data_IF_994419137064
#
_entry.id   IF_994419137064
#
_cell.length_a   1.000
_cell.length_b   1.000
_cell.length_c   1.000
_cell.angle_alpha   90.00
_cell.angle_beta   90.00
_cell.angle_gamma   90.00
#
_symmetry.space_group_name_H-M   'P 1'
#
loop_
_entity.id
_entity.type
_entity.pdbx_description
1 polymer ?
#
# COMPACT_ATOMS: atom_id res chain seq x y z
N UNK A 1 87.38 0.58 9.42
CA UNK A 1 86.09 0.93 10.25
C UNK A 1 86.04 2.63 10.25
N UNK A 2 84.88 2.82 9.44
CA UNK A 2 85.03 4.49 8.64
C UNK A 2 83.47 4.47 8.52
N UNK A 3 83.17 5.79 9.29
CA UNK A 3 81.67 6.61 8.65
C UNK A 3 80.48 6.15 8.34
N UNK A 4 79.84 5.74 9.06
CA UNK A 4 77.72 5.94 9.72
C UNK A 4 77.36 6.34 11.01
N UNK A 5 77.91 7.12 11.45
CA UNK A 5 77.40 7.20 12.65
C UNK A 5 76.51 8.81 13.34
N UNK A 6 76.80 9.70 12.02
CA UNK A 6 77.03 10.91 12.52
C UNK A 6 75.17 11.80 11.62
N UNK A 7 75.10 10.88 10.62
CA UNK A 7 73.56 11.40 9.84
C UNK A 7 72.05 11.04 10.67
N UNK A 8 72.53 10.17 11.47
CA UNK A 8 70.72 9.63 12.27
C UNK A 8 70.37 11.21 13.49
N UNK A 9 70.90 12.20 13.40
CA UNK A 9 70.84 13.28 15.10
C UNK A 9 70.15 14.14 14.14
N UNK A 10 70.09 14.53 12.80
CA UNK A 10 69.26 15.96 12.56
C UNK A 10 68.44 15.43 11.76
N UNK A 11 67.89 14.29 11.37
CA UNK A 11 66.27 13.81 10.70
C UNK A 11 65.04 13.81 12.21
N UNK A 12 65.92 13.95 12.93
CA UNK A 12 64.44 13.69 14.09
C UNK A 12 64.04 15.23 14.77
N UNK A 13 64.89 16.23 14.75
CA UNK A 13 64.96 17.47 14.83
C UNK A 13 63.97 18.37 14.22
N UNK A 14 64.16 18.09 12.54
CA UNK A 14 62.95 18.73 11.55
C UNK A 14 61.80 18.17 11.63
N UNK A 15 61.19 17.03 12.04
CA UNK A 15 59.80 16.05 12.20
C UNK A 15 58.86 16.82 12.73
N UNK A 16 59.61 17.08 14.25
CA UNK A 16 58.33 17.81 14.99
C UNK A 16 58.05 18.84 15.12
N UNK A 17 58.49 20.02 14.80
CA UNK A 17 58.68 21.49 14.38
C UNK A 17 57.76 21.31 13.05
N UNK A 18 57.77 20.25 11.84
CA UNK A 18 57.19 20.51 10.85
C UNK A 18 55.10 20.15 11.42
N UNK A 19 55.10 18.91 12.08
CA UNK A 19 54.15 18.10 12.49
C UNK A 19 53.39 19.18 13.59
N UNK A 20 54.26 20.16 14.00
CA UNK A 20 53.26 21.59 14.97
C UNK A 20 52.86 22.65 14.33
N UNK A 21 53.36 23.11 12.91
CA UNK A 21 52.86 23.77 11.94
C UNK A 21 52.05 23.53 11.44
N UNK A 22 51.76 21.94 10.39
CA UNK A 22 50.21 21.42 10.27
C UNK A 22 49.30 21.48 11.24
N UNK A 23 49.14 20.92 12.39
CA UNK A 23 48.55 21.07 13.31
C UNK A 23 47.80 22.48 13.66
N UNK A 24 48.32 23.63 13.73
CA UNK A 24 48.37 24.88 14.23
C UNK A 24 47.66 25.48 12.47
N UNK A 25 48.06 25.13 11.58
CA UNK A 25 47.57 25.50 10.30
C UNK A 25 45.80 25.00 9.94
N UNK A 26 45.93 23.34 10.39
CA UNK A 26 44.46 22.75 10.64
C UNK A 26 43.48 22.70 11.33
N UNK A 27 43.67 23.71 12.91
CA UNK A 27 42.61 24.24 13.45
C UNK A 27 42.48 25.72 13.08
N UNK A 28 43.22 26.24 12.98
CA UNK A 28 42.93 27.72 11.77
C UNK A 28 42.33 27.94 10.90
N UNK A 29 42.08 27.06 10.02
CA UNK A 29 41.14 26.73 8.82
C UNK A 29 40.25 26.57 9.25
N UNK A 30 39.74 25.55 10.05
CA UNK A 30 38.59 24.92 10.89
C UNK A 30 37.61 25.77 11.47
N UNK A 31 38.66 26.44 12.30
CA UNK A 31 38.07 28.08 13.06
C UNK A 31 37.42 29.40 12.11
N UNK A 32 38.62 29.43 11.04
CA UNK A 32 38.03 30.45 9.97
C UNK A 32 36.70 29.80 9.12
N UNK A 33 36.37 28.43 8.67
CA UNK A 33 35.74 27.86 8.46
C UNK A 33 34.42 27.64 9.07
N UNK A 34 34.15 27.40 10.65
CA UNK A 34 33.66 27.60 11.35
C UNK A 34 32.64 28.84 11.91
N UNK A 35 33.77 30.19 11.97
CA UNK A 35 33.46 31.34 11.64
C UNK A 35 32.92 32.17 10.36
N UNK A 36 33.21 31.46 9.50
CA UNK A 36 32.46 32.14 8.53
C UNK A 36 31.40 31.15 8.22
N UNK A 37 31.03 30.10 8.42
CA UNK A 37 29.85 29.51 8.80
C UNK A 37 28.96 29.88 9.86
N UNK A 38 29.01 30.62 11.10
CA UNK A 38 28.64 31.28 11.73
C UNK A 38 28.31 32.85 11.53
N UNK A 39 28.74 33.61 10.59
CA UNK A 39 28.51 34.60 10.59
C UNK A 39 27.67 34.86 9.35
N UNK A 40 27.26 33.65 8.75
CA UNK A 40 25.70 33.64 7.41
C UNK A 40 25.08 33.12 7.91
N UNK A 41 25.15 32.80 9.24
CA UNK A 41 23.25 32.17 10.36
C UNK A 41 22.08 33.50 10.35
N UNK A 42 22.94 34.94 10.36
CA UNK A 42 22.01 35.72 10.51
C UNK A 42 21.29 36.43 9.22
N UNK A 43 21.04 35.86 8.18
CA UNK A 43 20.07 36.44 7.30
C UNK A 43 19.02 35.48 6.62
N UNK A 44 19.18 34.37 7.14
CA UNK A 44 17.72 33.18 6.50
C UNK A 44 16.58 33.28 7.55
N UNK A 45 16.55 33.81 8.63
CA UNK A 45 15.88 34.14 9.45
C UNK A 45 14.53 34.50 9.82
N UNK A 46 14.43 35.15 8.78
CA UNK A 46 13.14 36.72 8.57
C UNK A 46 12.49 35.92 6.86
N UNK A 47 12.95 35.04 6.09
CA UNK A 47 11.90 33.87 5.43
C UNK A 47 11.69 32.98 5.68
N UNK A 48 12.21 32.04 6.94
CA UNK A 48 11.86 31.31 7.61
C UNK A 48 10.27 31.61 8.53
N UNK A 49 10.43 32.72 9.17
CA UNK A 49 9.03 33.19 10.14
C UNK A 49 7.55 33.01 8.96
N UNK A 50 7.42 33.40 7.84
CA UNK A 50 6.00 33.36 6.92
C UNK A 50 5.41 31.65 6.89
N UNK A 51 6.48 30.81 7.19
CA UNK A 51 5.53 30.07 6.99
C UNK A 51 5.23 28.92 7.99
N UNK A 52 5.30 29.77 9.47
CA UNK A 52 4.37 29.17 10.60
C UNK A 52 3.48 30.35 10.97
N UNK A 53 2.31 29.94 10.55
CA UNK A 53 1.34 30.13 11.50
C UNK A 53 0.02 29.30 11.07
N UNK A 54 -0.44 28.77 11.96
CA UNK A 54 -1.67 28.27 12.16
C UNK A 54 -2.44 27.93 11.17
N UNK A 55 -2.38 26.30 10.46
CA UNK A 55 -3.65 25.32 10.58
C UNK A 55 -3.31 24.30 11.15
N UNK A 56 -4.26 24.53 12.09
CA UNK A 56 -4.88 22.92 12.67
C UNK A 56 -4.99 22.21 11.64
N UNK A 57 -4.95 20.68 11.64
CA UNK A 57 -5.45 19.14 10.70
C UNK A 57 -7.10 19.99 10.39
N UNK A 58 -7.29 19.93 9.63
CA UNK A 58 -8.24 20.80 8.76
C UNK A 58 -8.53 19.02 8.47
N UNK A 59 -9.42 18.50 9.03
CA UNK A 59 -10.15 16.84 8.07
C UNK A 59 -11.22 17.89 7.26
N UNK A 60 -10.43 18.00 5.89
CA UNK A 60 -10.92 18.76 4.75
C UNK A 60 -12.40 17.52 4.32
N UNK A 61 -13.07 18.22 4.09
CA UNK A 61 -14.78 18.29 3.58
C UNK A 61 -15.08 16.76 1.94
N UNK A 62 -16.14 16.10 3.26
CA UNK A 62 -17.15 15.71 1.82
C UNK A 62 -16.59 15.57 0.53
N UNK A 63 -16.63 14.26 0.55
CA UNK A 63 -16.12 13.53 -0.97
C UNK A 63 -17.15 12.39 -1.22
N UNK A 64 -17.75 12.19 -2.57
CA UNK A 64 -18.68 11.26 -2.73
C UNK A 64 -18.66 9.54 -2.33
N UNK A 65 -17.56 9.88 -2.32
CA UNK A 65 -16.74 8.24 -1.64
C UNK A 65 -17.50 8.16 -0.25
N UNK A 66 -17.23 9.27 0.89
CA UNK A 66 -17.65 8.89 2.11
C UNK A 66 -18.90 9.11 2.46
N UNK A 67 -20.05 9.27 1.05
CA UNK A 67 -21.36 9.93 0.88
C UNK A 67 -21.92 8.34 0.61
N UNK A 68 -21.54 7.43 -0.31
CA UNK A 68 -21.27 6.13 -0.81
C UNK A 68 -20.97 4.79 0.93
N UNK A 69 -19.88 5.84 1.30
CA UNK A 69 -19.57 4.54 2.79
C UNK A 69 -20.98 5.12 3.62
N UNK A 70 -21.60 6.03 4.06
CA UNK A 70 -22.93 6.77 4.70
C UNK A 70 -23.95 5.60 4.55
N UNK A 71 -24.35 5.88 2.92
CA UNK A 71 -25.62 5.29 2.48
C UNK A 71 -25.70 3.33 3.06
N UNK A 72 -24.63 2.56 3.60
CA UNK A 72 -23.98 1.73 3.35
C UNK A 72 -24.21 0.31 4.73
N UNK A 73 -24.58 1.74 5.82
CA UNK A 73 -25.15 1.35 7.18
C UNK A 73 -24.20 0.65 8.18
N UNK A 74 -22.73 0.93 7.84
CA UNK A 74 -21.45 0.68 8.59
C UNK A 74 -21.67 1.58 10.14
N UNK A 75 -21.62 0.77 10.99
CA UNK A 75 -20.43 1.55 12.30
C UNK A 75 -19.91 2.23 11.93
N UNK A 76 -19.63 3.72 11.86
CA UNK A 76 -19.17 4.56 11.46
C UNK A 76 -17.47 4.71 12.21
N UNK A 77 -16.18 4.11 11.46
CA UNK A 77 -15.21 4.46 11.86
C UNK A 77 -14.44 5.59 10.72
N UNK A 78 -14.69 7.02 11.57
CA UNK A 78 -14.12 8.02 10.05
C UNK A 78 -12.66 7.54 9.73
N UNK A 79 -12.57 7.38 8.23
CA UNK A 79 -11.38 7.59 7.85
C UNK A 79 -10.12 8.67 8.43
N UNK A 80 -9.12 8.24 8.19
CA UNK A 80 -7.87 9.19 8.49
C UNK A 80 -7.16 9.74 7.16
N UNK A 81 -8.57 10.71 6.64
CA UNK A 81 -7.98 11.53 5.17
C UNK A 81 -6.49 11.42 5.21
N UNK A 82 -6.07 11.54 3.84
CA UNK A 82 -4.89 12.22 3.15
C UNK A 82 -5.44 12.45 2.18
N UNK A 83 -5.39 13.75 1.33
CA UNK A 83 -5.95 14.72 0.02
C UNK A 83 -5.29 14.04 -1.11
N UNK A 84 -5.95 14.05 -2.04
CA UNK A 84 -5.29 13.83 -3.48
C UNK A 84 -4.26 14.92 -3.61
N UNK A 85 -3.26 14.69 -4.39
CA UNK A 85 -1.95 15.17 -4.86
C UNK A 85 -0.91 15.69 -3.45
N UNK A 86 -0.82 15.29 -2.80
CA UNK A 86 0.10 15.25 -1.35
C UNK A 86 1.76 15.22 -2.13
N UNK A 87 2.82 15.63 -1.54
CA UNK A 87 3.78 14.83 -2.00
C UNK A 87 4.23 14.25 -1.15
N UNK A 88 5.37 13.13 -1.80
CA UNK A 88 5.43 11.96 -0.95
C UNK A 88 5.76 11.85 0.60
N UNK A 89 7.22 12.97 0.77
CA UNK A 89 7.28 13.33 2.02
C UNK A 89 6.17 13.96 2.77
N UNK A 90 5.25 14.67 2.61
CA UNK A 90 3.99 14.92 3.01
C UNK A 90 3.25 13.88 3.85
N UNK A 91 2.88 12.57 3.05
CA UNK A 91 2.29 11.05 2.81
C UNK A 91 3.01 10.56 4.00
N UNK A 92 4.66 10.21 3.62
CA UNK A 92 5.06 10.08 4.93
C UNK A 92 5.14 10.09 6.42
N UNK A 93 5.38 11.74 6.57
CA UNK A 93 5.58 12.87 7.53
C UNK A 93 3.47 12.12 8.56
N UNK A 94 2.43 12.07 7.59
CA UNK A 94 1.24 11.60 8.47
C UNK A 94 1.39 10.30 9.00
N UNK A 95 2.27 9.49 7.73
CA UNK A 95 1.99 7.67 8.41
C UNK A 95 3.41 7.56 9.76
N UNK A 96 4.35 8.27 9.70
CA UNK A 96 4.87 8.74 10.86
C UNK A 96 4.31 9.04 12.13
N UNK A 97 3.40 10.39 12.04
CA UNK A 97 2.84 10.94 13.16
C UNK A 97 1.94 9.78 13.88
N UNK A 98 0.93 9.02 12.87
CA UNK A 98 0.06 8.03 13.38
C UNK A 98 0.61 6.49 13.68
N UNK A 99 1.80 6.52 13.73
CA UNK A 99 2.98 5.57 13.75
C UNK A 99 2.69 4.16 12.78
N UNK A 100 2.21 4.35 11.99
CA UNK A 100 1.62 3.48 10.48
C UNK A 100 3.28 3.34 10.29
N UNK A 101 3.58 1.85 10.53
CA UNK A 101 4.95 1.86 10.11
C UNK A 101 4.78 -0.28 9.80
N UNK A 102 5.64 -0.29 8.28
CA UNK A 102 5.40 -1.86 7.99
C UNK A 102 5.80 -2.70 9.21
N UNK A 103 6.82 -2.24 10.01
CA UNK A 103 7.28 -3.02 11.36
C UNK A 103 6.16 -3.58 12.41
N UNK A 104 5.94 -2.48 12.67
CA UNK A 104 4.25 -2.76 13.54
C UNK A 104 3.53 -3.18 12.75
N UNK A 105 3.11 -3.57 11.60
CA UNK A 105 2.09 -4.08 10.83
C UNK A 105 2.55 -5.54 10.80
N UNK A 106 3.91 -6.25 10.46
CA UNK A 106 4.41 -7.57 10.73
C UNK A 106 4.13 -8.07 12.01
N UNK A 107 4.23 -7.36 12.70
CA UNK A 107 4.10 -7.99 14.82
C UNK A 107 2.41 -7.97 14.93
N UNK A 108 1.53 -6.52 14.70
CA UNK A 108 0.80 -6.69 15.43
C UNK A 108 -0.61 -7.02 14.08
N UNK A 109 -0.23 -7.30 13.40
CA UNK A 109 -1.29 -7.09 11.90
C UNK A 109 -2.60 -5.97 12.17
N UNK A 110 -2.03 -5.13 12.33
CA UNK A 110 -2.65 -4.11 12.61
C UNK A 110 -2.97 -2.58 11.65
N UNK A 111 -3.44 -2.12 10.82
CA UNK A 111 -3.52 -1.35 10.08
C UNK A 111 -4.35 0.09 10.43
N UNK A 112 -3.67 1.29 10.05
CA UNK A 112 -4.68 2.17 10.05
C UNK A 112 -5.49 2.36 9.42
N UNK A 113 -6.57 3.04 9.30
CA UNK A 113 -7.66 3.31 7.91
C UNK A 113 -7.64 4.76 7.46
N UNK A 114 -6.18 4.74 6.43
CA UNK A 114 -5.94 5.79 5.96
C UNK A 114 -6.27 5.76 4.31
N UNK A 115 -6.63 6.55 3.83
CA UNK A 115 -6.94 5.77 2.29
C UNK A 115 -6.55 7.30 1.43
N UNK A 116 -5.75 6.88 0.29
CA UNK A 116 -5.37 7.83 -0.65
C UNK A 116 -6.47 7.44 -1.82
N UNK A 117 -6.42 8.89 -2.33
CA UNK A 117 -7.04 9.55 -3.10
C UNK A 117 -7.24 8.82 -4.49
N UNK A 118 -5.39 9.44 -4.96
CA UNK A 118 -4.55 9.47 -5.81
C UNK A 118 -2.76 8.92 -5.40
N UNK A 119 -1.89 8.35 -6.34
CA UNK A 119 -0.45 8.46 -5.95
C UNK A 119 0.11 9.54 -6.00
N UNK A 120 1.30 9.81 -5.20
CA UNK A 120 1.86 10.86 -5.12
C UNK A 120 2.99 11.70 -6.53
N UNK A 121 2.98 12.43 -6.92
CA UNK A 121 3.31 12.16 -8.24
C UNK A 121 5.15 12.19 -8.41
N UNK A 122 5.45 12.42 -7.08
CA UNK A 122 6.65 12.93 -6.86
C UNK A 122 7.05 11.03 -6.42
N UNK A 123 6.21 9.93 -6.44
CA UNK A 123 6.31 8.57 -5.87
C UNK A 123 7.89 8.45 -6.66
N UNK A 124 7.92 8.37 -7.97
CA UNK A 124 8.70 8.05 -9.12
C UNK A 124 10.31 8.58 -8.44
N UNK A 125 10.50 9.69 -7.80
CA UNK A 125 11.82 10.38 -7.50
C UNK A 125 12.27 9.75 -6.28
N UNK A 126 11.24 9.24 -5.67
CA UNK A 126 11.78 8.48 -3.84
C UNK A 126 13.35 7.40 -4.90
N UNK A 127 14.34 7.64 -4.79
CA UNK A 127 16.08 7.10 -5.15
C UNK A 127 15.78 6.21 -4.64
N UNK A 128 15.57 5.53 -3.33
CA UNK A 128 16.11 4.19 -2.80
C UNK A 128 14.80 3.60 -2.97
N UNK A 129 15.24 2.23 -3.65
CA UNK A 129 14.18 1.69 -4.23
C UNK A 129 13.61 0.69 -3.12
N UNK A 130 14.19 0.64 -1.91
CA UNK A 130 13.15 -0.17 -0.44
C UNK A 130 12.29 0.90 -0.25
N UNK A 131 12.48 2.02 -0.02
CA UNK A 131 11.86 3.28 0.66
C UNK A 131 10.63 3.37 -0.14
N UNK A 132 10.61 3.27 -1.35
CA UNK A 132 9.52 3.13 -2.60
C UNK A 132 8.75 2.26 -2.39
N UNK A 133 9.52 0.74 -1.81
CA UNK A 133 8.58 -0.26 -2.01
C UNK A 133 7.64 -0.12 -0.79
N UNK A 134 7.89 0.16 0.72
CA UNK A 134 7.55 0.47 1.48
C UNK A 134 6.26 1.80 1.53
N UNK A 135 6.29 2.61 0.98
CA UNK A 135 5.84 3.78 0.84
C UNK A 135 4.49 3.15 0.16
N UNK A 136 4.74 3.03 -1.23
CA UNK A 136 3.95 1.80 -2.26
C UNK A 136 2.95 0.98 -1.23
N UNK A 137 3.61 -0.45 -0.65
CA UNK A 137 2.93 -1.23 0.13
C UNK A 137 1.82 -0.24 1.75
N UNK A 138 2.65 0.70 2.06
CA UNK A 138 1.47 1.23 3.33
C UNK A 138 0.57 1.81 2.53
N UNK A 139 0.52 2.19 1.16
CA UNK A 139 -0.53 3.04 0.63
C UNK A 139 -1.45 2.09 0.04
N UNK A 140 -1.07 1.25 -0.47
CA UNK A 140 -1.99 0.06 -0.91
C UNK A 140 -2.73 -0.93 0.24
N UNK A 141 -1.84 -1.05 0.98
CA UNK A 141 -2.74 -2.08 2.43
C UNK A 141 -3.66 -1.90 2.85
N UNK A 142 -4.31 -0.45 3.30
CA UNK A 142 -5.05 -0.27 4.10
C UNK A 142 -6.80 -0.02 2.41
N UNK A 143 -6.27 0.03 1.36
CA UNK A 143 -7.00 0.30 0.55
C UNK A 143 -7.64 -1.31 0.01
N UNK A 144 -6.72 -2.20 0.24
CA UNK A 144 -6.99 -4.02 0.15
C UNK A 144 -7.51 -4.38 1.29
N UNK A 145 -7.27 -4.00 2.30
CA UNK A 145 -8.14 -4.83 3.64
C UNK A 145 -9.63 -4.01 3.46
N UNK A 146 -9.68 -2.55 3.08
CA UNK A 146 -11.12 -1.68 3.17
C UNK A 146 -11.70 -2.84 1.91
N UNK A 147 -11.40 -2.95 0.50
CA UNK A 147 -12.26 -3.67 0.08
C UNK A 147 -12.24 -4.90 0.28
N UNK A 148 -11.59 -5.97 0.98
CA UNK A 148 -12.24 -7.28 1.60
C UNK A 148 -13.32 -6.89 2.70
N UNK A 149 -12.70 -5.83 3.24
CA UNK A 149 -13.92 -5.85 4.45
C UNK A 149 -15.62 -6.06 4.12
N UNK A 150 -15.91 -4.81 2.70
CA UNK A 150 -16.65 -4.69 2.42
C UNK A 150 -17.58 -5.82 1.42
N UNK A 151 -16.54 -6.80 0.94
CA UNK A 151 -16.41 -8.20 0.36
C UNK A 151 -17.17 -9.18 1.36
N UNK A 152 -16.73 -9.23 2.52
CA UNK A 152 -16.88 -9.75 4.02
C UNK A 152 -17.87 -9.63 4.46
N UNK A 153 -18.36 -8.16 4.44
CA UNK A 153 -19.47 -7.80 5.10
C UNK A 153 -20.80 -9.04 4.11
N UNK A 154 -20.72 -8.13 2.85
CA UNK A 154 -21.47 -8.89 2.16
C UNK A 154 -21.43 -10.64 2.25
N UNK A 155 -20.58 -11.34 2.47
CA UNK A 155 -20.37 -12.78 2.55
C UNK A 155 -21.26 -13.12 3.45
N UNK A 156 -20.80 -12.47 4.73
CA UNK A 156 -21.69 -12.71 5.97
C UNK A 156 -22.91 -12.81 5.79
N UNK A 157 -23.83 -11.89 5.21
CA UNK A 157 -25.00 -11.49 5.16
C UNK A 157 -25.40 -12.58 4.03
N UNK A 158 -24.73 -12.92 2.70
CA UNK A 158 -24.99 -14.45 2.37
C UNK A 158 -25.12 -15.85 3.18
N UNK A 159 -24.20 -16.07 4.26
CA UNK A 159 -23.97 -16.83 4.91
C UNK A 159 -25.27 -17.11 6.16
N UNK A 160 -25.76 -15.48 6.43
CA UNK A 160 -27.26 -15.45 7.36
C UNK A 160 -28.49 -16.26 6.17
N UNK A 161 -28.08 -15.81 5.14
CA UNK A 161 -29.24 -15.85 4.60
C UNK A 161 -29.49 -17.42 3.81
N UNK A 162 -27.55 -18.45 4.05
CA UNK A 162 -27.60 -19.14 3.91
C UNK A 162 -28.36 -20.51 4.73
N UNK A 163 -28.07 -19.75 5.76
CA UNK A 163 -28.31 -20.47 7.30
C UNK A 163 -30.36 -20.56 7.52
N UNK A 164 -30.82 -19.76 7.40
CA UNK A 164 -31.94 -19.26 7.01
C UNK A 164 -32.80 -20.40 6.68
N UNK A 165 -32.15 -20.36 5.10
CA UNK A 165 -33.50 -21.19 3.87
C UNK A 165 -32.70 -22.62 4.48
N UNK A 166 -31.81 -22.69 5.02
CA UNK A 166 -31.28 -24.26 5.54
C UNK A 166 -32.08 -24.74 6.34
N UNK A 167 -32.47 -23.89 7.49
CA UNK A 167 -33.64 -23.75 8.84
C UNK A 167 -35.29 -23.84 8.35
N UNK A 168 -35.08 -23.82 7.30
CA UNK A 168 -36.23 -23.70 6.43
C UNK A 168 -37.49 -22.79 6.69
N UNK A 169 -36.75 -21.67 6.75
CA UNK A 169 -37.20 -19.86 7.21
C UNK A 169 -37.64 -19.66 5.64
N UNK A 170 -38.24 -18.73 5.37
CA UNK A 170 -38.92 -17.87 4.79
C UNK A 170 -37.98 -16.80 4.16
N UNK A 171 -37.52 -16.46 3.22
CA UNK A 171 -36.72 -15.04 2.54
C UNK A 171 -38.00 -13.60 2.95
N UNK A 172 -37.57 -13.01 3.12
CA UNK A 172 -38.03 -11.42 3.28
C UNK A 172 -37.94 -10.85 1.77
N UNK A 173 -38.64 -10.36 1.49
CA UNK A 173 -38.50 -9.65 0.18
C UNK A 173 -37.22 -8.70 0.21
N UNK A 174 -36.90 -8.14 1.59
CA UNK A 174 -35.60 -7.27 1.51
C UNK A 174 -34.81 -8.24 1.50
N UNK A 175 -34.25 -9.55 1.76
CA UNK A 175 -33.49 -10.44 1.27
C UNK A 175 -33.11 -10.70 -0.03
N UNK A 176 -34.77 -11.00 -0.53
CA UNK A 176 -34.90 -11.15 -1.79
C UNK A 176 -33.94 -10.73 -2.39
N UNK A 177 -34.25 -8.88 -3.03
CA UNK A 177 -33.88 -7.67 -3.65
C UNK A 177 -32.38 -7.79 -2.98
N UNK A 178 -31.76 -8.12 -2.24
CA UNK A 178 -30.51 -8.33 -1.98
C UNK A 178 -29.66 -9.02 -2.66
N UNK A 179 -30.28 -10.64 -2.43
CA UNK A 179 -29.66 -11.73 -2.94
C UNK A 179 -29.38 -11.26 -4.91
N UNK A 180 -31.10 -10.97 -5.55
CA UNK A 180 -30.75 -10.47 -6.51
C UNK A 180 -29.56 -9.51 -6.56
N UNK A 181 -29.82 -8.07 -6.43
CA UNK A 181 -28.20 -7.44 -6.36
C UNK A 181 -27.23 -7.77 -6.30
N UNK A 182 -27.11 -9.02 -5.21
CA UNK A 182 -25.74 -9.60 -5.36
C UNK A 182 -24.95 -10.29 -6.62
N UNK A 183 -26.37 -11.07 -6.75
CA UNK A 183 -26.51 -12.45 -8.06
C UNK A 183 -26.05 -11.27 -9.52
N UNK A 184 -26.63 -10.13 -9.67
CA UNK A 184 -26.41 -9.55 -10.63
C UNK A 184 -24.74 -8.72 -10.69
N UNK A 185 -24.59 -8.44 -9.38
CA UNK A 185 -23.37 -7.46 -9.33
C UNK A 185 -22.49 -8.96 -9.56
N UNK A 186 -22.64 -10.18 -9.25
CA UNK A 186 -21.55 -10.97 -9.35
C UNK A 186 -21.54 -12.18 -10.65
N UNK A 187 -22.19 -11.67 -11.63
CA UNK A 187 -22.53 -12.01 -12.80
C UNK A 187 -23.37 -13.38 -12.78
N UNK A 188 -24.40 -13.47 -11.99
CA UNK A 188 -25.20 -14.82 -12.12
C UNK A 188 -26.71 -13.87 -12.48
N UNK A 189 -27.12 -14.84 -13.34
CA UNK A 189 -28.40 -14.25 -14.50
C UNK A 189 -29.48 -14.19 -13.20
N UNK A 190 -29.72 -15.60 -11.90
CA UNK A 190 -30.73 -16.09 -11.35
C UNK A 190 -29.80 -16.15 -9.57
N UNK A 191 -30.40 -15.44 -8.72
CA UNK A 191 -30.03 -15.64 -7.46
C UNK A 191 -29.72 -17.18 -7.00
N UNK A 192 -28.30 -17.86 -6.64
CA UNK A 192 -27.37 -19.02 -6.55
C UNK A 192 -26.62 -18.64 -5.11
N UNK A 193 -27.09 -18.81 -3.47
CA UNK A 193 -26.90 -18.84 -2.63
C UNK A 193 -25.42 -19.69 -2.70
N UNK A 194 -25.44 -21.27 -3.10
CA UNK A 194 -24.08 -21.77 -3.40
C UNK A 194 -23.00 -21.40 -4.09
N UNK A 195 -23.51 -20.76 -5.75
CA UNK A 195 -22.28 -20.11 -6.45
C UNK A 195 -21.91 -18.43 -5.66
N UNK A 196 -22.86 -18.03 -5.41
CA UNK A 196 -22.72 -16.53 -4.64
C UNK A 196 -21.59 -16.89 -3.27
N UNK A 197 -21.62 -17.75 -2.48
CA UNK A 197 -20.49 -17.87 -1.99
C UNK A 197 -19.47 -18.34 -1.72
N UNK A 198 -19.12 -18.65 -3.39
CA UNK A 198 -18.10 -19.28 -3.77
C UNK A 198 -17.15 -17.65 -4.70
N UNK A 199 -18.31 -16.71 -5.08
CA UNK A 199 -17.64 -16.00 -5.68
C UNK A 199 -17.73 -14.64 -4.88
N UNK A 200 -18.33 -14.37 -3.95
CA UNK A 200 -17.74 -13.37 -2.94
C UNK A 200 -17.34 -13.73 -1.57
N UNK A 201 -15.84 -13.65 -2.28
CA UNK A 201 -14.96 -13.45 -0.56
C UNK A 201 -13.63 -12.74 -1.35
N UNK A 202 -12.46 -12.63 -0.33
CA UNK A 202 -11.20 -11.64 -0.28
C UNK A 202 -10.18 -12.16 -1.31
N UNK A 203 -9.82 -11.27 -1.93
CA UNK A 203 -8.36 -11.47 -2.18
C UNK A 203 -7.20 -11.26 -0.97
N UNK A 204 -6.18 -12.42 -0.89
CA UNK A 204 -5.74 -12.13 0.06
C UNK A 204 -4.58 -10.59 0.06
N UNK A 205 -4.75 -9.72 0.55
CA UNK A 205 -3.36 -9.14 0.84
C UNK A 205 -2.23 -9.10 0.00
N UNK A 206 -1.02 -10.28 0.23
CA UNK A 206 -0.07 -10.61 -0.19
C UNK A 206 -0.07 -10.19 -1.49
N UNK A 207 -1.48 -11.37 -2.27
CA UNK A 207 -1.27 -11.50 -3.79
C UNK A 207 -1.57 -10.05 -4.04
N UNK A 208 -2.59 -9.20 -3.82
CA UNK A 208 -2.99 -8.20 -4.38
C UNK A 208 -1.71 -7.10 -4.36
N UNK A 209 -0.96 -6.72 -3.13
CA UNK A 209 0.09 -6.18 -3.10
C UNK A 209 0.99 -6.70 -4.01
N UNK A 210 1.05 -7.85 -4.08
CA UNK A 210 2.35 -8.15 -5.38
C UNK A 210 1.67 -8.12 -6.92
N UNK A 211 0.60 -8.32 -6.76
CA UNK A 211 -0.24 -8.04 -8.81
C UNK A 211 0.37 -6.07 -8.74
N UNK A 212 -0.59 -5.55 -7.62
CA UNK A 212 -0.39 -4.26 -7.72
C UNK A 212 0.84 -3.74 -8.00
N UNK A 213 2.29 -4.44 -7.48
CA UNK A 213 3.49 -3.94 -7.63
C UNK A 213 3.93 -4.17 -8.74
N UNK A 214 3.91 -5.54 -9.81
CA UNK A 214 4.25 -5.59 -10.70
C UNK A 214 3.32 -5.11 -11.90
N UNK A 215 2.03 -4.78 -11.53
CA UNK A 215 1.48 -4.32 -12.82
C UNK A 215 1.56 -2.50 -13.02
N UNK A 216 2.09 -2.24 -11.95
CA UNK A 216 2.21 -0.75 -11.64
C UNK A 216 3.44 -0.17 -11.64
N UNK A 217 4.57 -1.11 -11.91
CA UNK A 217 5.88 -0.67 -11.25
C UNK A 217 5.81 -0.23 -10.05
N UNK A 218 5.10 -0.50 -8.82
CA UNK A 218 5.48 -0.12 -7.58
C UNK A 218 4.65 1.64 -7.60
N UNK A 219 3.93 1.53 -8.55
CA UNK A 219 3.40 2.31 -8.60
C UNK A 219 3.87 3.70 -9.48
N UNK A 220 4.71 3.39 -10.05
CA UNK A 220 6.05 4.33 -10.90
C UNK A 220 5.08 4.31 -12.68
N UNK A 221 4.18 3.13 -12.96
CA UNK A 221 3.90 3.55 -14.27
C UNK A 221 2.76 5.09 -14.53
N UNK A 222 3.07 5.81 -15.55
CA UNK A 222 2.39 6.32 -15.93
C UNK A 222 0.75 6.54 -15.87
N UNK A 223 0.12 4.91 -16.15
CA UNK A 223 -1.24 4.90 -16.22
C UNK A 223 -1.59 4.81 -14.52
N UNK A 224 -0.89 4.32 -13.50
CA UNK A 224 -0.79 4.33 -12.23
C UNK A 224 -1.41 5.76 -11.27
N UNK A 225 -0.20 6.27 -11.97
CA UNK A 225 -0.14 7.90 -11.48
C UNK A 225 -1.18 8.79 -11.82
N UNK A 226 -1.77 8.78 -13.64
CA UNK A 226 -2.67 9.58 -14.18
C UNK A 226 -4.35 9.06 -13.97
N UNK A 227 -4.31 7.71 -13.50
CA UNK A 227 -5.37 7.00 -14.41
C UNK A 227 -5.88 6.28 -12.94
N UNK A 228 -5.30 5.99 -11.68
CA UNK A 228 -5.19 5.21 -10.77
C UNK A 228 -5.10 3.43 -10.93
N UNK A 229 -4.83 3.29 -12.14
CA UNK A 229 -4.91 2.14 -12.89
C UNK A 229 -3.92 1.14 -12.06
N UNK A 230 -3.78 0.77 -11.09
CA UNK A 230 -2.83 -0.23 -10.57
C UNK A 230 -2.49 -1.58 -11.19
N UNK A 231 -3.77 -2.09 -11.74
CA UNK A 231 -4.08 -3.57 -12.07
C UNK A 231 -3.80 -3.85 -13.35
N UNK A 232 -3.34 -2.90 -14.35
CA UNK A 232 -3.41 -2.78 -15.89
C UNK A 232 -4.71 -3.47 -16.62
N UNK A 233 -6.20 -2.94 -15.59
CA UNK A 233 -6.71 -3.44 -16.62
C UNK A 233 -7.54 -2.74 -17.22
N UNK A 234 -7.63 -3.43 -18.41
CA UNK A 234 -8.28 -3.13 -19.84
C UNK A 234 -9.81 -2.72 -20.27
N UNK A 235 -10.23 -1.75 -21.12
CA UNK A 235 -11.62 -0.96 -21.37
C UNK A 235 -11.49 -1.11 -22.62
N UNK A 236 -12.74 -1.27 -23.65
CA UNK A 236 -12.90 -0.45 -24.95
C UNK A 236 -13.84 0.46 -24.86
N UNK A 237 -14.31 0.58 -23.81
CA UNK A 237 -15.07 1.70 -23.96
C UNK A 237 -14.38 3.49 -24.26
N UNK A 238 -15.02 4.09 -25.15
CA UNK A 238 -14.07 5.13 -26.06
C UNK A 238 -13.98 6.43 -25.15
N UNK A 239 -15.02 5.96 -23.58
CA UNK A 239 -15.21 7.79 -23.46
C UNK A 239 -13.87 7.80 -21.94
N UNK A 240 -14.12 6.45 -21.39
CA UNK A 240 -12.92 6.23 -20.12
C UNK A 240 -11.91 5.62 -20.18
N UNK A 241 -10.56 5.92 -20.25
CA UNK A 241 -9.69 5.17 -19.74
C UNK A 241 -7.73 5.70 -20.74
N UNK A 242 -6.62 5.32 -20.69
CA UNK A 242 -5.56 6.03 -20.51
C UNK A 242 -5.04 4.91 -22.20
N UNK A 243 -4.84 5.77 -22.90
CA UNK A 243 -4.11 5.29 -24.46
C UNK A 243 -2.73 5.30 -23.92
N UNK A 244 -2.12 3.66 -24.54
CA UNK A 244 -1.08 3.33 -24.22
C UNK A 244 0.06 4.10 -25.04
N UNK A 245 1.22 4.24 -24.97
CA UNK A 245 1.82 5.27 -25.98
C UNK A 245 2.65 4.16 -27.31
N UNK A 246 2.72 3.18 -26.80
CA UNK A 246 3.45 1.84 -27.98
C UNK A 246 2.28 0.83 -27.77
N UNK A 247 1.34 1.88 -28.66
CA UNK A 247 0.31 0.73 -28.69
C UNK A 247 0.79 -0.07 -30.04
N UNK A 248 0.65 -1.17 -30.34
CA UNK A 248 0.63 -2.10 -31.75
C UNK A 248 -0.61 -1.74 -32.46
N UNK A 249 0.07 -1.26 -33.45
CA UNK A 249 -1.12 -1.67 -34.63
C UNK A 249 -2.34 -2.29 -34.78
N UNK A 250 -3.35 -1.27 -34.83
CA UNK A 250 -4.43 -2.54 -35.04
C UNK A 250 -5.57 -2.80 -33.52
N UNK A 251 -4.47 -2.68 -32.35
CA UNK A 251 -5.47 -2.77 -31.42
C UNK A 251 -5.88 -1.75 -31.05
N UNK A 252 -7.54 -1.60 -30.02
CA UNK A 252 -8.05 -0.23 -29.67
C UNK A 252 -8.62 -0.33 -28.11
N UNK A 253 -7.61 -1.23 -27.49
CA UNK A 253 -7.87 -1.02 -26.09
C UNK A 253 -7.51 -0.14 -25.38
N UNK A 254 -7.69 0.47 -24.04
CA UNK A 254 -7.45 1.17 -23.63
C UNK A 254 -6.73 0.83 -21.66
N UNK A 255 -5.81 1.53 -21.13
CA UNK A 255 -6.11 1.30 -19.95
C UNK A 255 -7.33 1.94 -19.16
N UNK A 256 -7.96 1.10 -18.07
CA UNK A 256 -9.03 1.83 -17.52
C UNK A 256 -8.41 2.75 -16.36
N UNK A 257 -8.88 3.95 -16.29
CA UNK A 257 -8.97 5.12 -15.36
C UNK A 257 -9.37 5.37 -14.36
N UNK A 258 -9.30 5.15 -12.87
CA UNK A 258 -10.67 5.56 -11.84
C UNK A 258 -10.05 7.16 -11.15
N UNK A 259 -11.54 7.43 -10.93
CA UNK A 259 -11.40 8.73 -10.37
C UNK A 259 -10.37 8.26 -8.71
N UNK A 260 -10.62 7.28 -7.81
CA UNK A 260 -9.84 6.75 -6.86
C UNK A 260 -9.07 5.55 -6.37
N UNK A 261 -7.74 5.61 -5.93
CA UNK A 261 -7.78 4.34 -5.60
C UNK A 261 -8.07 2.97 -5.87
N UNK A 262 -9.15 3.55 -4.49
CA UNK A 262 -9.76 2.24 -4.06
C UNK A 262 -11.14 2.06 -5.34
N UNK A 263 -11.69 2.92 -5.87
CA UNK A 263 -12.04 2.03 -6.98
C UNK A 263 -11.37 1.39 -8.08
N UNK A 264 -9.94 1.58 -8.40
CA UNK A 264 -9.34 0.43 -8.91
C UNK A 264 -8.67 -0.94 -8.02
N UNK A 265 -9.07 -0.91 -6.59
CA UNK A 265 -8.59 -2.24 -6.19
C UNK A 265 -10.07 -2.84 -5.64
N UNK A 266 -10.89 -2.28 -6.01
CA UNK A 266 -12.86 -2.50 -6.02
C UNK A 266 -13.19 -3.35 -7.46
N UNK A 267 -12.36 -3.19 -8.38
CA UNK A 267 -12.27 -3.14 -9.25
C UNK A 267 -11.77 -4.61 -9.95
N UNK A 268 -10.47 -4.22 -9.72
CA UNK A 268 -9.77 -5.62 -9.38
C UNK A 268 -10.00 -6.86 -8.69
N UNK A 269 -10.52 -6.81 -7.13
CA UNK A 269 -11.02 -7.85 -6.32
C UNK A 269 -12.77 -7.98 -7.53
N UNK A 270 -13.27 -7.42 -7.87
CA UNK A 270 -14.70 -7.86 -8.51
C UNK A 270 -13.93 -8.76 -9.36
N UNK A 271 -13.11 -8.01 -10.82
CA UNK A 271 -12.78 -9.42 -11.58
C UNK A 271 -12.42 -10.76 -11.32
N UNK A 272 -11.53 -10.69 -10.39
CA UNK A 272 -10.83 -11.76 -10.03
C UNK A 272 -12.21 -12.90 -9.22
N UNK A 273 -12.80 -12.59 -8.65
CA UNK A 273 -14.55 -13.11 -8.24
C UNK A 273 -15.68 -13.24 -9.44
N UNK A 274 -15.56 -12.81 -10.34
CA UNK A 274 -16.61 -12.70 -11.34
C UNK A 274 -16.40 -13.38 -12.67
N UNK A 275 -15.02 -13.19 -13.16
CA UNK A 275 -14.61 -13.48 -14.56
C UNK A 275 -14.67 -14.94 -14.65
N UNK A 276 -14.89 -15.11 -15.47
CA UNK A 276 -14.99 -17.05 -15.74
C UNK A 276 -13.94 -17.47 -15.77
N UNK A 277 -12.25 -16.87 -16.43
CA UNK A 277 -11.28 -17.15 -16.26
C UNK A 277 -10.20 -17.50 -14.97
N UNK A 278 -10.94 -16.76 -13.98
CA UNK A 278 -10.80 -16.94 -12.50
C UNK A 278 -11.63 -18.06 -11.70
N UNK A 279 -12.22 -19.21 -12.47
CA UNK A 279 -12.65 -20.28 -11.85
C UNK A 279 -12.25 -20.54 -10.78
N UNK A 280 -10.97 -21.38 -11.33
CA UNK A 280 -10.04 -21.77 -10.32
C UNK A 280 -9.82 -21.47 -9.04
N UNK A 281 -9.63 -20.08 -9.38
CA UNK A 281 -8.94 -19.26 -8.09
C UNK A 281 -10.39 -18.98 -7.27
N UNK A 282 -11.17 -19.21 -7.79
CA UNK A 282 -12.34 -19.26 -6.67
C UNK A 282 -12.86 -20.50 -5.64
N UNK A 283 -12.48 -21.73 -6.50
CA UNK A 283 -12.76 -22.93 -6.29
C UNK A 283 -11.80 -23.05 -5.67
N UNK A 284 -9.85 -22.86 -5.85
CA UNK A 284 -9.65 -23.21 -4.86
C UNK A 284 -9.39 -22.26 -3.49
N UNK A 285 -9.23 -21.15 -3.63
CA UNK A 285 -9.73 -20.60 -2.06
C UNK A 285 -11.41 -20.72 -2.02
N UNK A 286 -12.16 -21.19 -1.90
CA UNK A 286 -13.05 -22.06 -1.34
C UNK A 286 -12.85 -23.29 -0.82
N UNK A 287 -12.02 -24.25 -1.60
CA UNK A 287 -11.34 -25.29 -0.94
C UNK A 287 -10.45 -24.97 0.56
N UNK A 288 -9.89 -23.83 0.12
CA UNK A 288 -9.35 -23.43 1.64
C UNK A 288 -10.23 -23.04 2.55
N UNK A 289 -11.26 -22.74 2.31
CA UNK A 289 -12.20 -22.58 3.31
C UNK A 289 -12.78 -23.27 4.19
N UNK A 290 -12.82 -24.52 2.87
CA UNK A 290 -13.44 -25.90 3.73
C UNK A 290 -11.99 -26.99 4.46
N UNK A 291 -10.99 -26.41 4.40
CA UNK A 291 -9.78 -27.21 4.53
C UNK A 291 -9.59 -27.02 6.22
N UNK A 292 -10.53 -25.71 6.56
CA UNK A 292 -9.77 -25.03 8.06
C UNK A 292 -8.64 -24.83 8.25
N UNK A 293 -8.16 -24.30 7.36
CA UNK A 293 -6.93 -23.20 6.83
C UNK A 293 -7.16 -22.08 7.81
N UNK A 294 -6.49 -21.55 8.50
CA UNK A 294 -6.31 -20.13 9.28
C UNK A 294 -6.29 -19.11 8.11
N UNK A 295 -5.72 -19.30 7.29
CA UNK A 295 -5.40 -18.37 6.49
C UNK A 295 -5.80 -18.62 4.33
N UNK A 296 -6.25 -17.68 3.83
CA UNK A 296 -6.07 -17.97 2.59
C UNK A 296 -4.72 -17.31 2.27
N UNK A 297 -3.92 -18.40 1.79
CA UNK A 297 -2.62 -18.14 1.16
C UNK A 297 -2.53 -17.96 -0.20
N UNK A 298 -2.14 -16.41 -0.16
CA UNK A 298 -1.81 -15.55 -1.38
C UNK A 298 -1.21 -15.92 -2.25
N UNK A 299 0.15 -16.54 -2.02
CA UNK A 299 1.15 -17.37 -2.79
C UNK A 299 0.54 -18.94 -3.55
N UNK A 300 -0.68 -19.23 -2.91
CA UNK A 300 -1.24 -20.81 -3.17
C UNK A 300 -2.00 -20.60 -4.63
N UNK A 301 -2.80 -18.91 -4.13
CA UNK A 301 -3.96 -18.71 -4.97
C UNK A 301 -3.34 -18.05 -5.97
N UNK A 302 -2.11 -17.64 -6.26
CA UNK A 302 -1.18 -17.01 -7.18
C UNK A 302 -1.23 -18.21 -8.39
N UNK A 303 -0.90 -18.90 -7.94
CA UNK A 303 -0.62 -20.22 -8.57
C UNK A 303 -2.36 -20.93 -10.10
N UNK A 304 -3.17 -20.32 -9.55
CA UNK A 304 -4.60 -20.61 -10.15
C UNK A 304 -4.45 -19.03 -11.60
N UNK A 305 -3.48 -18.40 -11.41
CA UNK A 305 -4.00 -16.78 -12.12
C UNK A 305 -3.50 -17.11 -13.68
N UNK A 306 -3.57 -18.36 -14.10
CA UNK A 306 -2.64 -18.58 -15.55
C UNK A 306 -3.40 -16.98 -16.80
N UNK A 307 -4.19 -17.23 -17.02
CA UNK A 307 -4.91 -16.56 -17.31
C UNK A 307 -4.99 -15.12 -17.18
N UNK A 308 -4.70 -14.37 -16.08
CA UNK A 308 -4.07 -13.00 -15.85
C UNK A 308 -3.05 -12.22 -16.56
N UNK A 309 -2.32 -13.04 -17.19
CA UNK A 309 -0.96 -12.65 -18.08
C UNK A 309 -0.93 -13.20 -19.47
N UNK A 310 -0.92 -13.09 -20.83
CA UNK A 310 -0.24 -13.46 -21.51
C UNK A 310 0.68 -13.92 -21.29
N UNK A 311 1.71 -13.47 -20.62
CA UNK A 311 3.43 -14.25 -19.89
C UNK A 311 3.10 -15.63 -19.41
N UNK A 312 1.57 -15.91 -18.83
CA UNK A 312 1.23 -16.93 -18.09
C UNK A 312 1.91 -17.86 -16.95
N UNK A 313 2.82 -19.01 -17.02
CA UNK A 313 3.55 -19.02 -16.04
C UNK A 313 4.66 -18.11 -15.28
N UNK A 314 5.17 -18.06 -16.68
CA UNK A 314 6.60 -16.27 -16.34
C UNK A 314 5.85 -15.49 -15.15
N UNK A 315 4.31 -14.91 -15.56
CA UNK A 315 4.02 -14.24 -14.31
C UNK A 315 3.75 -14.74 -12.86
N UNK A 316 3.13 -16.04 -12.89
CA UNK A 316 2.72 -17.05 -11.75
C UNK A 316 4.39 -16.36 -10.85
N UNK A 317 5.23 -16.94 -11.68
CA UNK A 317 6.73 -17.01 -10.84
C UNK A 317 7.35 -15.45 -10.54
N UNK A 318 6.79 -14.57 -11.43
CA UNK A 318 7.14 -12.85 -10.65
C UNK A 318 6.21 -13.01 -9.55
N UNK A 319 5.12 -12.40 -9.51
CA UNK A 319 4.14 -12.73 -8.72
C UNK A 319 4.54 -13.76 -7.46
N UNK A 320 4.84 -15.09 -7.23
CA UNK A 320 4.97 -15.45 -6.00
C UNK A 320 6.55 -14.85 -5.78
N UNK A 321 7.71 -14.81 -6.39
CA UNK A 321 8.69 -14.15 -6.57
C UNK A 321 8.87 -12.63 -5.21
N UNK A 322 7.88 -11.52 -5.93
CA UNK A 322 7.23 -10.46 -5.16
C UNK A 322 7.04 -10.91 -3.40
N UNK A 323 6.04 -11.82 -3.50
CA UNK A 323 5.25 -12.19 -2.59
C UNK A 323 6.58 -12.24 -1.87
N UNK A 324 7.50 -13.71 -1.41
CA UNK A 324 8.19 -14.01 -0.85
C UNK A 324 9.16 -13.14 -0.51
N UNK A 325 9.95 -12.10 -1.79
CA UNK A 325 11.03 -11.39 -1.84
C UNK A 325 10.44 -10.17 -0.72
N UNK A 326 9.62 -9.77 -0.43
CA UNK A 326 8.88 -8.50 0.25
C UNK A 326 8.40 -9.25 1.16
N UNK A 327 8.32 -10.28 1.52
CA UNK A 327 7.80 -10.98 2.69
C UNK A 327 6.19 -10.80 2.89
N UNK A 328 5.43 -10.49 1.77
CA UNK A 328 4.20 -10.04 1.29
C UNK A 328 3.03 -10.89 2.19
N UNK A 329 2.99 -12.40 2.42
CA UNK A 329 2.27 -13.63 3.02
C UNK A 329 1.80 -12.97 4.90
N UNK A 330 2.48 -12.28 5.27
CA UNK A 330 2.14 -11.68 6.55
C UNK A 330 1.33 -10.34 6.45
N UNK A 331 1.16 -10.18 5.27
CA UNK A 331 -0.12 -9.35 5.89
C UNK A 331 -1.32 -10.24 5.17
N UNK A 332 -1.31 -11.15 5.23
CA UNK A 332 -2.79 -11.75 4.73
C UNK A 332 -3.66 -12.30 5.80
N UNK A 333 -3.00 -11.69 7.15
CA UNK A 333 -3.47 -11.65 8.37
C UNK A 333 -3.73 -10.33 8.89
N UNK A 334 -3.24 -9.73 8.10
CA UNK A 334 -3.47 -7.55 8.55
C UNK A 334 -5.18 -7.28 8.66
N UNK A 335 -5.28 -6.72 9.46
CA UNK A 335 -7.24 -6.32 9.26
C UNK A 335 -6.90 -4.33 9.83
N UNK A 336 -8.02 -4.12 9.36
CA UNK A 336 -8.07 -2.21 10.04
C UNK A 336 -8.15 -2.18 10.97
N UNK A 337 -7.88 -1.28 11.75
CA UNK A 337 -8.53 -0.87 13.31
C UNK A 337 -9.99 -0.50 13.18
N UNK A 338 -10.33 -1.25 14.31
CA UNK A 338 -11.75 -1.24 14.43
C UNK A 338 -12.03 0.13 15.50
N UNK A 339 -11.28 1.11 16.27
CA UNK A 339 -11.37 2.01 16.72
C UNK A 339 -10.37 3.39 16.48
N UNK A 340 -10.79 4.55 16.26
CA UNK A 340 -9.25 5.58 15.89
C UNK A 340 -9.10 6.18 17.69
N UNK A 341 -8.79 4.85 18.56
CA UNK A 341 -8.60 4.78 19.63
C UNK A 341 -7.65 4.12 20.44
N UNK A 342 -6.46 3.95 19.70
CA UNK A 342 -5.06 3.39 19.87
C UNK A 342 -4.51 4.98 19.92
N UNK A 343 -4.67 6.05 20.96
CA UNK A 343 -3.89 7.25 21.36
C UNK A 343 -2.46 6.83 20.91
N UNK A 344 -1.67 7.94 20.31
CA UNK A 344 -0.42 7.93 19.81
C UNK A 344 0.61 7.28 21.21
N UNK A 345 0.58 6.85 22.05
CA UNK A 345 0.64 6.31 23.20
C UNK A 345 0.96 4.71 22.73
N UNK A 346 -0.25 4.49 22.23
CA UNK A 346 -0.57 2.80 22.09
C UNK A 346 -0.17 2.41 21.06
N UNK A 347 0.61 3.05 19.92
CA UNK A 347 1.46 2.28 19.46
C UNK A 347 2.90 2.78 19.43
N UNK A 348 3.33 3.41 20.24
CA UNK A 348 4.64 3.55 20.51
C UNK A 348 4.86 2.85 21.67
N UNK A 349 3.85 2.13 22.45
CA UNK A 349 4.38 1.21 23.61
C UNK A 349 5.06 0.07 23.52
N UNK A 350 6.23 0.45 24.33
CA UNK A 350 7.17 -1.06 24.16
C UNK A 350 6.33 -2.24 24.79
N UNK A 351 6.38 -3.18 23.91
CA UNK A 351 5.58 -4.61 24.09
C UNK A 351 5.47 -4.46 25.71
N UNK A 352 4.46 -4.89 26.69
CA UNK A 352 4.77 -6.27 27.61
C UNK A 352 4.86 -7.17 27.15
N UNK A 353 6.10 -7.54 28.28
CA UNK A 353 6.62 -9.32 27.89
C UNK A 353 4.96 -9.97 28.30
N UNK A 354 4.98 -11.25 27.32
CA UNK A 354 4.41 -11.99 27.70
C UNK A 354 4.90 -12.77 29.29
N UNK A 355 3.63 -12.22 30.10
CA UNK A 355 3.99 -12.48 31.44
C UNK A 355 4.90 -13.91 31.73
N UNK A 356 5.76 -13.27 33.11
CA UNK A 356 5.80 -14.74 33.59
C UNK A 356 4.33 -15.10 34.54
#
# INVERSE_FOLDING_TARGET
MSKVAWVRVWRALAFERAALVFTILSVGILYVLVSFKLGSMNLQSEKQKRYSNSAQPSLISQTNWQTEMRSSGWPFVQPIAVTSNAPTQRIKNVFDQIGYRLENVRWYHEVPRVFLTTLPKDLPKLREPAERKNVFIMMMLPLVLHTNELILHTRDKLRTLMLLKESGKTLTEKDQRFLESVASKYGLETPNLKKLIKRVDIIPPSLALAQSAEESGWGTSRFAREGNALFGQRTWRSATGLVPKEREDGKTFKVRAFDHLLDGVKAYAHNLNVNTFYKDFREKRAAMRDSNSSSLEGLKLAATLLRYSERGSEYIKTIEKIIRINSLSIFDEARLLNKSGRTRNDLTAKPRSPDT
#
